data_IF_109427665937
#
_entry.id   IF_109427665937
#
_cell.length_a   1.000
_cell.length_b   1.000
_cell.length_c   1.000
_cell.angle_alpha   90.00
_cell.angle_beta   90.00
_cell.angle_gamma   90.00
#
_symmetry.space_group_name_H-M   'P 1'
#
loop_
_entity.id
_entity.type
_entity.pdbx_description
1 polymer ?
#
# COMPACT_ATOMS: atom_id res chain seq x y z
N UNK A 1 -39.50 37.26 14.27
CA UNK A 1 -39.87 36.88 13.40
C UNK A 1 -38.85 35.44 13.54
N UNK A 2 -39.72 34.22 13.60
CA UNK A 2 -38.83 32.92 13.14
C UNK A 2 -38.88 32.63 11.89
N UNK A 3 -37.73 32.72 11.70
CA UNK A 3 -37.23 31.55 9.87
C UNK A 3 -38.11 29.96 9.91
N UNK A 4 -38.96 30.18 9.00
CA UNK A 4 -39.81 29.17 8.58
C UNK A 4 -38.80 28.73 7.95
N UNK A 5 -37.76 28.67 6.77
CA UNK A 5 -36.73 27.82 6.20
C UNK A 5 -35.36 27.27 6.33
N UNK A 6 -35.30 26.23 6.01
CA UNK A 6 -33.86 25.61 6.10
C UNK A 6 -33.51 25.41 4.95
N UNK A 7 -32.14 25.95 4.66
CA UNK A 7 -31.26 25.58 3.77
C UNK A 7 -30.63 23.94 4.26
N UNK A 8 -30.14 23.66 3.47
CA UNK A 8 -29.54 21.97 3.12
C UNK A 8 -28.66 21.90 2.44
N UNK A 9 -27.04 21.16 2.58
CA UNK A 9 -26.36 20.58 1.48
C UNK A 9 -26.29 19.15 1.20
N UNK A 10 -26.34 18.98 0.12
CA UNK A 10 -26.39 17.27 -0.24
C UNK A 10 -25.98 17.23 -1.21
N UNK A 11 -24.93 16.48 -1.72
CA UNK A 11 -24.74 15.72 -3.02
C UNK A 11 -24.00 16.77 -3.89
N UNK A 12 -23.15 18.07 -3.21
CA UNK A 12 -22.64 19.12 -4.09
C UNK A 12 -24.26 19.97 -4.51
N UNK A 13 -25.17 20.14 -3.91
CA UNK A 13 -26.59 20.81 -3.97
C UNK A 13 -27.17 21.35 -3.04
N UNK A 14 -27.46 22.64 -3.17
CA UNK A 14 -27.81 23.60 -2.32
C UNK A 14 -29.49 23.17 -2.21
N UNK A 15 -29.96 23.43 -1.29
CA UNK A 15 -31.94 23.24 -0.90
C UNK A 15 -32.63 24.23 -0.18
N UNK A 16 -33.34 24.53 -0.95
CA UNK A 16 -34.23 25.75 0.13
C UNK A 16 -35.25 24.51 0.26
N UNK A 17 -35.62 24.51 1.77
CA UNK A 17 -37.22 24.41 2.22
C UNK A 17 -37.55 24.85 3.43
N UNK A 18 -38.82 24.48 3.25
CA UNK A 18 -39.80 24.66 4.88
C UNK A 18 -39.27 24.06 6.00
N UNK A 19 -38.79 24.36 7.36
CA UNK A 19 -38.50 23.89 8.24
C UNK A 19 -39.67 22.28 8.27
N UNK A 20 -39.17 21.47 7.87
CA UNK A 20 -40.26 20.05 8.13
C UNK A 20 -40.72 19.79 9.52
N UNK A 21 -41.79 18.93 9.77
CA UNK A 21 -42.23 18.48 10.77
C UNK A 21 -41.60 17.13 10.62
N UNK A 22 -41.37 16.46 9.83
CA UNK A 22 -40.47 15.24 9.62
C UNK A 22 -38.94 15.21 8.93
N UNK A 23 -38.69 14.40 8.33
CA UNK A 23 -37.41 14.08 7.44
C UNK A 23 -37.83 14.98 6.35
N UNK A 24 -36.64 15.96 5.85
CA UNK A 24 -36.67 17.00 4.74
C UNK A 24 -36.48 16.82 3.27
N UNK A 25 -37.35 16.74 2.28
CA UNK A 25 -37.87 16.60 1.16
C UNK A 25 -36.62 17.27 0.25
N UNK A 26 -35.96 16.83 0.11
CA UNK A 26 -34.59 17.67 -1.17
C UNK A 26 -35.01 17.53 -2.40
N UNK A 27 -35.89 17.26 -3.32
CA UNK A 27 -36.22 17.05 -4.41
C UNK A 27 -35.92 18.09 -5.59
N UNK A 28 -35.65 19.06 -4.88
CA UNK A 28 -35.59 20.35 -6.15
C UNK A 28 -34.25 21.11 -5.67
N UNK A 29 -33.49 20.91 -6.00
CA UNK A 29 -32.00 22.05 -5.72
C UNK A 29 -32.09 23.17 -5.95
N UNK A 30 -31.65 23.96 -5.76
CA UNK A 30 -31.15 25.72 -6.09
C UNK A 30 -30.50 26.02 -7.18
N UNK A 31 -31.21 26.58 -8.32
CA UNK A 31 -29.97 26.03 -9.23
C UNK A 31 -29.16 27.29 -9.24
N UNK A 32 -28.04 27.07 -9.32
CA UNK A 32 -26.80 27.24 -9.38
C UNK A 32 -25.62 27.71 -10.51
N UNK A 33 -26.42 26.75 -11.59
CA UNK A 33 -25.66 26.60 -13.27
C UNK A 33 -25.37 28.18 -13.39
N UNK A 34 -25.84 29.60 -13.32
CA UNK A 34 -25.48 30.42 -13.95
C UNK A 34 -24.69 31.33 -12.97
N UNK A 35 -23.85 30.61 -11.96
CA UNK A 35 -23.22 31.30 -10.51
C UNK A 35 -21.48 31.78 -11.17
N UNK A 36 -21.29 32.82 -11.18
CA UNK A 36 -20.24 33.18 -11.89
C UNK A 36 -19.40 34.41 -10.58
N UNK A 37 -17.72 33.86 -10.22
CA UNK A 37 -17.21 34.81 -9.50
C UNK A 37 -16.08 35.38 -10.06
N UNK A 38 -15.43 36.45 -10.40
CA UNK A 38 -14.08 36.51 -10.60
C UNK A 38 -13.10 36.58 -9.78
N UNK A 39 -12.33 35.57 -10.19
CA UNK A 39 -11.05 35.44 -8.79
C UNK A 39 -10.06 35.58 -8.67
N UNK A 40 -9.26 36.75 -7.98
CA UNK A 40 -7.91 37.29 -7.70
C UNK A 40 -7.31 36.22 -7.36
N UNK A 41 -6.56 35.53 -7.89
CA UNK A 41 -5.46 34.87 -7.65
C UNK A 41 -4.26 35.23 -6.79
N UNK A 42 -4.06 36.67 -6.87
CA UNK A 42 -3.23 37.02 -5.91
C UNK A 42 -3.43 37.26 -4.69
N UNK A 43 -4.75 37.44 -4.43
CA UNK A 43 -5.29 37.66 -3.39
C UNK A 43 -5.39 36.15 -2.34
N UNK A 44 -6.32 35.35 -3.44
CA UNK A 44 -6.29 33.86 -3.25
C UNK A 44 -5.50 33.39 -2.36
N UNK A 45 -4.31 33.36 -3.11
CA UNK A 45 -3.40 32.44 -2.87
C UNK A 45 -2.21 33.24 -1.46
N UNK A 46 -2.23 34.51 -1.58
CA UNK A 46 -2.41 35.02 -0.30
C UNK A 46 -3.04 34.76 0.99
N UNK A 47 -4.41 34.41 0.55
CA UNK A 47 -5.32 33.87 1.61
C UNK A 47 -5.12 32.49 2.25
N UNK A 48 -4.60 31.83 1.01
CA UNK A 48 -4.23 29.87 1.45
C UNK A 48 -2.89 30.34 1.76
N UNK A 49 -2.12 31.32 1.64
CA UNK A 49 -0.86 30.74 1.83
C UNK A 49 -1.72 30.88 3.70
N UNK A 50 -1.92 32.18 3.80
CA UNK A 50 -2.06 32.68 5.54
C UNK A 50 -2.90 31.32 6.26
N UNK A 51 -4.34 30.45 5.74
CA UNK A 51 -4.18 29.46 5.93
C UNK A 51 -3.77 28.28 6.11
N UNK A 52 -2.76 28.24 5.59
CA UNK A 52 -1.89 26.95 5.59
C UNK A 52 -1.21 27.14 7.08
N UNK A 53 -0.49 28.48 7.09
CA UNK A 53 0.48 28.91 8.13
C UNK A 53 -0.29 28.79 9.62
N UNK A 54 -2.11 29.07 9.30
CA UNK A 54 -2.56 29.23 10.51
C UNK A 54 -2.95 27.48 11.27
N UNK A 55 -3.23 26.90 10.41
CA UNK A 55 -2.78 25.52 10.02
C UNK A 55 -2.21 25.04 11.13
N UNK A 56 -0.72 25.42 10.55
CA UNK A 56 0.23 24.21 11.26
C UNK A 56 0.42 25.21 12.72
N UNK A 57 -0.07 26.65 12.69
CA UNK A 57 0.09 27.30 14.02
C UNK A 57 -0.69 27.01 15.12
N UNK A 58 -2.21 26.17 14.52
CA UNK A 58 -3.20 26.02 15.40
C UNK A 58 -3.03 23.92 15.72
N UNK A 59 -2.25 23.31 15.23
CA UNK A 59 -3.18 21.90 14.89
C UNK A 59 -1.20 20.95 15.01
N UNK A 60 -0.59 21.90 14.81
CA UNK A 60 0.94 21.05 15.04
C UNK A 60 0.74 20.43 16.21
N UNK A 61 1.43 19.26 16.63
CA UNK A 61 1.52 18.41 17.87
C UNK A 61 2.27 18.41 18.87
N UNK A 62 3.17 19.96 18.37
CA UNK A 62 3.94 20.88 20.02
C UNK A 62 3.82 21.81 19.49
N UNK A 63 3.17 22.68 20.44
CA UNK A 63 2.98 24.34 20.69
C UNK A 63 4.13 24.87 20.47
N UNK A 64 5.37 24.36 21.06
CA UNK A 64 6.65 24.79 20.93
C UNK A 64 6.81 24.90 19.31
N UNK A 65 6.02 24.76 18.24
CA UNK A 65 6.77 24.55 16.63
C UNK A 65 7.89 23.14 16.64
N UNK A 66 9.01 22.40 17.44
CA UNK A 66 10.18 22.05 17.36
C UNK A 66 11.29 23.12 17.39
N UNK A 67 11.01 24.08 18.55
CA UNK A 67 11.46 25.30 18.96
C UNK A 67 12.03 26.32 17.24
N UNK A 68 11.20 26.71 16.23
CA UNK A 68 10.92 27.20 15.04
C UNK A 68 10.60 28.36 15.81
N UNK A 69 10.37 29.70 15.25
CA UNK A 69 9.78 30.86 15.47
C UNK A 69 9.12 31.07 14.32
N UNK A 70 8.17 30.36 14.14
CA UNK A 70 6.55 29.96 13.10
C UNK A 70 6.38 31.58 12.84
N UNK A 71 6.52 32.72 13.68
CA UNK A 71 6.05 33.70 12.93
C UNK A 71 7.52 34.49 12.23
N UNK A 72 8.18 34.33 12.46
CA UNK A 72 9.66 34.77 11.65
C UNK A 72 9.35 33.94 10.48
N UNK A 73 9.15 32.57 10.43
CA UNK A 73 8.80 31.91 9.47
C UNK A 73 7.94 31.91 8.42
N UNK A 74 6.57 32.73 9.04
CA UNK A 74 5.71 33.34 7.82
C UNK A 74 6.07 34.45 7.26
N UNK A 75 7.07 34.99 8.05
CA UNK A 75 7.64 36.40 7.42
C UNK A 75 8.56 35.94 6.22
N UNK A 76 9.75 35.09 6.73
CA UNK A 76 10.59 34.61 5.57
C UNK A 76 9.78 34.45 4.21
N UNK A 77 8.76 33.51 4.13
CA UNK A 77 8.18 32.86 3.45
C UNK A 77 7.11 33.67 2.16
N UNK A 78 6.34 35.08 3.30
CA UNK A 78 5.52 35.63 2.29
C UNK A 78 6.03 36.47 1.66
N UNK A 79 7.45 37.31 1.69
CA UNK A 79 8.13 38.24 0.55
C UNK A 79 8.19 37.38 -0.95
N UNK A 80 7.58 36.04 -0.68
CA UNK A 80 7.65 35.47 -1.93
C UNK A 80 6.41 35.40 -3.03
N UNK A 81 5.17 35.30 -2.36
CA UNK A 81 4.09 35.34 -2.58
C UNK A 81 3.68 35.98 -4.06
N UNK A 82 4.65 37.43 -3.87
CA UNK A 82 4.11 37.96 -5.36
C UNK A 82 4.72 38.03 -6.62
N UNK A 83 5.52 36.81 -5.88
CA UNK A 83 6.33 35.99 -7.67
C UNK A 83 5.77 34.86 -7.91
N UNK A 84 4.91 33.91 -7.09
CA UNK A 84 3.72 32.96 -8.09
C UNK A 84 3.56 33.44 -8.90
N UNK A 85 3.01 32.41 -9.91
CA UNK A 85 2.83 32.81 -11.18
C UNK A 85 1.68 31.51 -11.65
N UNK A 86 1.75 30.51 -10.42
CA UNK A 86 0.81 29.29 -11.14
C UNK A 86 0.61 28.83 -9.56
N UNK A 87 -0.63 27.75 -9.29
CA UNK A 87 -1.10 26.97 -8.09
C UNK A 87 0.62 26.47 -7.52
N UNK A 88 1.09 26.24 -8.47
CA UNK A 88 2.25 25.15 -7.82
C UNK A 88 3.31 25.62 -6.97
N UNK A 89 3.70 27.15 -7.38
CA UNK A 89 4.48 28.07 -7.11
C UNK A 89 4.16 28.16 -5.60
N UNK A 90 3.02 28.46 -5.48
CA UNK A 90 1.96 28.72 -3.79
C UNK A 90 2.37 27.01 -3.52
N UNK A 91 1.99 26.10 -4.14
CA UNK A 91 2.71 25.48 -3.51
C UNK A 91 3.92 24.22 -2.99
N UNK A 92 4.73 24.71 -3.81
CA UNK A 92 6.53 25.27 -3.31
C UNK A 92 6.79 26.11 -2.18
N UNK A 93 6.02 27.55 -1.84
CA UNK A 93 6.59 28.32 -1.13
C UNK A 93 6.04 27.46 0.08
N UNK A 94 4.55 27.17 0.41
CA UNK A 94 4.11 26.20 1.34
C UNK A 94 4.84 25.14 1.96
N UNK A 95 5.34 24.69 0.86
CA UNK A 95 5.90 23.19 0.86
C UNK A 95 7.48 23.86 2.00
N UNK A 96 8.29 24.83 1.32
CA UNK A 96 8.95 24.93 1.85
C UNK A 96 9.18 25.85 3.58
N UNK A 97 7.72 26.31 3.36
CA UNK A 97 7.53 27.33 4.88
C UNK A 97 7.15 25.96 5.96
N UNK A 98 6.75 25.33 5.58
CA UNK A 98 6.32 23.79 6.35
C UNK A 98 7.50 22.93 6.76
N UNK A 99 8.01 23.03 5.76
CA UNK A 99 9.81 21.84 5.56
C UNK A 99 10.63 22.23 6.84
N UNK A 100 10.48 23.21 7.65
CA UNK A 100 11.21 23.93 8.33
C UNK A 100 11.09 23.60 9.62
N UNK A 101 10.22 22.64 9.84
CA UNK A 101 9.15 22.12 10.90
C UNK A 101 10.35 20.57 10.72
N UNK A 102 10.81 20.37 9.91
CA UNK A 102 11.66 19.19 9.97
C UNK A 102 10.80 17.75 10.71
N UNK A 103 9.26 17.80 10.03
CA UNK A 103 8.73 16.45 9.90
C UNK A 103 8.22 16.01 9.25
N UNK A 104 8.46 14.54 9.20
CA UNK A 104 8.10 13.59 7.85
C UNK A 104 6.81 13.85 7.21
N UNK A 105 5.66 13.80 7.86
CA UNK A 105 4.18 13.77 7.43
C UNK A 105 3.38 15.33 7.46
N UNK A 106 4.44 16.01 6.57
CA UNK A 106 4.05 17.12 6.48
C UNK A 106 3.40 17.23 4.34
N UNK A 107 2.20 17.43 4.21
CA UNK A 107 1.77 17.45 2.99
C UNK A 107 0.90 18.72 2.25
N UNK A 108 0.81 19.37 1.08
CA UNK A 108 0.26 20.33 0.85
C UNK A 108 -0.01 19.51 -0.57
N UNK A 109 -1.23 19.56 -0.38
CA UNK A 109 -1.95 18.95 -1.75
C UNK A 109 -2.18 20.04 -2.99
N UNK A 110 -1.54 19.17 -4.15
CA UNK A 110 -2.02 20.21 -5.24
C UNK A 110 -3.23 20.67 -5.69
N UNK A 111 -3.18 21.85 -5.54
CA UNK A 111 -4.23 22.57 -6.10
C UNK A 111 -4.88 21.97 -7.86
N UNK A 112 -5.71 23.05 -8.56
CA UNK A 112 -6.30 22.89 -9.80
C UNK A 112 -5.16 22.76 -10.51
N UNK A 113 -4.71 21.59 -11.35
CA UNK A 113 -3.90 21.85 -12.36
C UNK A 113 -4.33 21.39 -13.58
N UNK A 114 -3.76 21.94 -14.80
CA UNK A 114 -4.29 21.34 -16.29
C UNK A 114 -3.76 20.18 -16.06
N UNK A 115 -4.49 19.36 -16.34
CA UNK A 115 -4.67 17.73 -16.44
C UNK A 115 -4.83 17.42 -17.51
N UNK A 116 -3.92 16.99 -18.38
CA UNK A 116 -4.23 16.65 -20.31
C UNK A 116 -5.12 15.42 -19.81
N UNK A 117 -5.54 15.01 -20.75
CA UNK A 117 -6.44 13.55 -21.02
C UNK A 117 -5.58 12.67 -21.47
N UNK A 118 -5.29 11.95 -20.12
CA UNK A 118 -4.54 10.30 -20.57
C UNK A 118 -5.22 9.56 -21.34
N UNK A 119 -4.54 8.90 -22.55
CA UNK A 119 -5.18 8.05 -23.13
C UNK A 119 -4.16 6.77 -22.61
N UNK A 120 -5.35 5.56 -22.13
CA UNK A 120 -4.42 4.45 -21.81
C UNK A 120 -3.60 3.72 -22.64
N UNK A 121 -2.97 3.05 -22.27
CA UNK A 121 -2.04 2.20 -23.15
C UNK A 121 -2.38 0.74 -22.71
N UNK A 122 -3.20 -0.30 -23.15
CA UNK A 122 -3.38 -1.60 -22.84
C UNK A 122 -1.94 -2.44 -22.54
N UNK A 123 -2.17 -3.31 -21.62
CA UNK A 123 -1.24 -4.05 -20.96
C UNK A 123 -1.85 -5.43 -20.73
N UNK A 124 -0.80 -6.16 -21.06
CA UNK A 124 -1.09 -7.65 -21.24
C UNK A 124 -0.98 -8.81 -20.80
N UNK A 125 -0.56 -7.99 -19.36
CA UNK A 125 -0.65 -8.73 -17.90
C UNK A 125 0.68 -10.32 -18.07
N UNK A 126 1.90 -9.45 -19.06
CA UNK A 126 3.10 -10.65 -19.66
C UNK A 126 4.10 -9.71 -19.74
N UNK A 127 5.20 -10.78 -19.21
CA UNK A 127 7.01 -9.81 -20.10
C UNK A 127 6.50 -10.18 -21.06
N UNK A 128 7.07 -9.56 -21.96
CA UNK A 128 7.29 -9.39 -23.59
C UNK A 128 8.76 -9.07 -24.19
N UNK A 129 9.40 -9.70 -25.12
CA UNK A 129 10.65 -8.95 -25.43
C UNK A 129 10.46 -8.81 -27.18
N UNK A 130 11.23 -8.11 -27.60
CA UNK A 130 11.32 -8.57 -28.84
C UNK A 130 12.53 -9.39 -29.79
N UNK A 131 11.93 -10.04 -30.80
CA UNK A 131 12.38 -11.19 -31.34
C UNK A 131 13.74 -10.79 -32.37
N UNK A 132 14.47 -11.08 -32.78
CA UNK A 132 15.64 -10.91 -34.07
C UNK A 132 14.66 -11.00 -35.48
N UNK A 133 13.41 -11.86 -34.71
CA UNK A 133 12.67 -11.68 -36.23
C UNK A 133 11.91 -10.55 -36.72
N UNK A 134 11.89 -9.56 -36.09
CA UNK A 134 11.07 -8.06 -35.02
C UNK A 134 9.36 -8.37 -35.02
N UNK A 135 9.52 -9.63 -35.02
CA UNK A 135 8.00 -10.20 -34.16
C UNK A 135 8.25 -9.84 -32.67
N UNK A 136 7.37 -10.39 -31.98
CA UNK A 136 7.20 -10.08 -30.50
C UNK A 136 7.34 -11.53 -29.56
N UNK A 137 7.96 -11.61 -28.99
CA UNK A 137 8.25 -12.53 -28.15
C UNK A 137 7.24 -12.85 -26.10
N UNK A 138 6.14 -13.88 -26.01
CA UNK A 138 5.63 -13.51 -24.62
C UNK A 138 7.03 -14.42 -23.59
N UNK A 139 7.58 -13.53 -22.84
CA UNK A 139 8.86 -14.54 -22.06
C UNK A 139 8.18 -14.89 -21.37
N UNK A 140 7.06 -14.44 -20.47
CA UNK A 140 6.08 -14.71 -19.05
C UNK A 140 5.36 -14.53 -19.02
N UNK A 141 4.00 -15.14 -18.56
CA UNK A 141 2.88 -14.85 -18.51
C UNK A 141 2.83 -15.02 -17.04
N UNK A 142 1.89 -13.53 -16.40
CA UNK A 142 1.82 -13.73 -14.95
C UNK A 142 0.28 -14.08 -14.90
N UNK A 143 0.46 -15.08 -14.04
CA UNK A 143 -1.12 -15.99 -13.54
C UNK A 143 -1.42 -14.82 -12.87
N UNK A 144 -3.02 -14.80 -13.09
CA UNK A 144 -4.16 -14.34 -12.21
C UNK A 144 -4.64 -14.80 -10.97
N UNK A 145 -5.33 -14.12 -10.15
CA UNK A 145 -6.28 -14.86 -9.31
C UNK A 145 -8.18 -14.33 -9.59
N UNK A 146 -8.75 -15.70 -10.08
CA UNK A 146 -10.13 -15.87 -10.60
C UNK A 146 -10.79 -15.06 -9.27
N UNK A 147 -10.47 -15.05 -8.21
CA UNK A 147 -11.75 -14.50 -7.11
C UNK A 147 -11.47 -12.78 -7.01
N UNK A 148 -10.57 -12.31 -7.92
CA UNK A 148 -10.40 -10.62 -7.73
C UNK A 148 -10.49 -10.32 -9.30
N UNK A 149 -11.26 -9.10 -9.50
CA UNK A 149 -10.97 -8.46 -10.45
C UNK A 149 -9.86 -7.94 -11.12
N UNK A 150 -9.19 -7.13 -10.11
CA UNK A 150 -8.03 -6.92 -10.05
C UNK A 150 -6.52 -7.43 -10.69
N UNK A 151 -6.60 -8.79 -10.15
CA UNK A 151 -5.88 -9.68 -10.30
C UNK A 151 -6.36 -10.60 -11.62
N UNK A 152 -6.88 -9.62 -12.45
CA UNK A 152 -7.29 -10.69 -13.89
C UNK A 152 -6.43 -10.88 -14.93
N UNK A 153 -5.44 -11.52 -15.31
CA UNK A 153 -4.39 -11.56 -16.22
C UNK A 153 -5.26 -12.42 -17.39
N UNK A 154 -5.06 -10.93 -18.75
CA UNK A 154 -5.84 -11.37 -19.86
C UNK A 154 -5.21 -12.68 -20.83
N UNK A 155 -4.40 -13.14 -20.85
CA UNK A 155 -4.07 -14.33 -21.23
C UNK A 155 -3.39 -15.30 -21.10
N UNK A 156 -4.61 -15.47 -19.15
CA UNK A 156 -4.86 -16.97 -18.50
C UNK A 156 -6.39 -17.02 -18.96
N UNK A 157 -7.25 -16.09 -19.17
CA UNK A 157 -8.65 -16.32 -18.73
C UNK A 157 -9.18 -17.44 -19.66
N UNK A 158 -9.82 -18.05 -19.73
CA UNK A 158 -10.21 -19.60 -20.20
C UNK A 158 -11.17 -19.83 -21.53
N UNK A 159 -9.97 -20.10 -22.02
CA UNK A 159 -10.50 -20.53 -23.81
C UNK A 159 -9.36 -19.50 -24.61
N UNK A 160 -8.31 -18.45 -23.75
CA UNK A 160 -7.19 -18.40 -24.13
C UNK A 160 -6.03 -19.09 -24.76
N UNK A 161 -5.82 -19.32 -23.62
CA UNK A 161 -4.39 -20.94 -23.67
C UNK A 161 -3.15 -20.68 -24.16
N UNK A 162 -2.84 -19.22 -23.90
CA UNK A 162 -2.07 -18.34 -23.90
C UNK A 162 -0.61 -19.26 -23.45
N UNK A 163 0.64 -18.95 -24.04
CA UNK A 163 2.02 -19.82 -23.57
C UNK A 163 2.96 -19.30 -23.65
N UNK A 164 3.59 -18.78 -22.58
CA UNK A 164 5.27 -18.26 -22.70
C UNK A 164 5.73 -19.12 -24.15
N UNK A 165 6.83 -18.44 -24.59
CA UNK A 165 7.53 -18.78 -25.23
C UNK A 165 6.97 -18.62 -27.09
N UNK A 166 5.18 -18.47 -27.26
CA UNK A 166 4.60 -17.83 -28.19
C UNK A 166 4.86 -16.66 -28.54
N UNK A 167 4.74 -16.26 -30.02
CA UNK A 167 5.14 -14.94 -30.69
C UNK A 167 3.89 -14.17 -30.87
N UNK A 168 3.58 -12.83 -30.37
CA UNK A 168 2.21 -11.96 -31.00
C UNK A 168 3.34 -11.33 -32.09
N UNK A 169 2.40 -12.17 -33.43
CA UNK A 169 2.35 -12.03 -34.75
C UNK A 169 1.66 -10.98 -35.34
N UNK A 170 0.35 -10.35 -34.61
CA UNK A 170 -0.31 -9.55 -35.16
C UNK A 170 -1.17 -8.74 -34.10
N UNK A 171 -1.67 -7.38 -33.91
CA UNK A 171 -2.68 -6.65 -33.16
C UNK A 171 -3.41 -6.64 -33.66
N UNK A 172 -5.11 -6.66 -33.72
CA UNK A 172 -5.97 -5.91 -34.76
C UNK A 172 -5.50 -6.33 -36.42
N UNK A 173 -5.03 -7.31 -36.40
CA UNK A 173 -4.70 -7.68 -37.79
C UNK A 173 -3.40 -6.66 -38.51
N UNK A 174 -2.97 -5.95 -37.48
CA UNK A 174 -1.49 -5.09 -38.05
C UNK A 174 -0.10 -6.00 -37.47
N UNK A 175 0.35 -6.24 -38.48
CA UNK A 175 1.90 -7.31 -37.90
C UNK A 175 2.56 -6.64 -37.08
N UNK A 176 2.95 -7.31 -36.06
CA UNK A 176 3.62 -6.42 -34.70
C UNK A 176 5.08 -6.13 -35.52
N UNK A 177 5.85 -6.99 -36.06
CA UNK A 177 7.20 -6.29 -37.06
C UNK A 177 7.19 -5.16 -37.66
N UNK A 178 6.21 -4.52 -37.65
CA UNK A 178 5.52 -3.39 -38.01
C UNK A 178 6.43 -1.97 -37.27
N UNK A 179 6.40 -2.58 -36.22
CA UNK A 179 6.84 -1.40 -35.06
C UNK A 179 7.76 -1.70 -34.53
N UNK A 180 8.51 -0.80 -33.65
CA UNK A 180 9.63 -1.20 -32.67
C UNK A 180 9.15 -1.27 -31.32
N UNK A 181 7.85 -1.07 -30.28
CA UNK A 181 7.76 -0.85 -29.58
C UNK A 181 6.13 -1.65 -29.67
N UNK A 182 5.59 -3.13 -29.23
CA UNK A 182 4.45 -3.36 -29.31
C UNK A 182 3.34 -2.39 -28.85
N UNK A 183 3.93 -1.80 -27.77
CA UNK A 183 2.35 -1.09 -26.97
C UNK A 183 2.48 0.11 -28.14
N UNK A 184 3.27 0.20 -28.90
CA UNK A 184 2.50 1.40 -29.79
C UNK A 184 0.89 0.62 -30.78
N UNK A 185 0.76 -0.17 -30.04
CA UNK A 185 -0.56 -0.76 -30.92
C UNK A 185 -1.70 -1.03 -30.19
N UNK A 186 -1.24 -1.10 -28.95
CA UNK A 186 -1.88 -1.31 -28.02
C UNK A 186 -2.53 0.41 -27.05
N UNK A 187 -2.02 1.50 -27.84
CA UNK A 187 -2.48 2.63 -27.08
C UNK A 187 -3.81 2.98 -27.17
N UNK A 188 -4.60 3.28 -26.50
CA UNK A 188 -6.30 3.59 -25.97
C UNK A 188 -6.63 2.14 -26.22
N UNK A 189 -6.44 0.90 -26.23
CA UNK A 189 -6.57 -0.39 -25.96
C UNK A 189 -7.10 -1.05 -24.76
N UNK A 190 -6.83 -0.32 -23.15
CA UNK A 190 -6.92 -0.86 -21.82
C UNK A 190 -8.32 -0.52 -21.93
N UNK A 191 -8.70 -2.37 -21.18
CA UNK A 191 -10.03 -2.42 -21.19
C UNK A 191 -11.12 -2.37 -22.60
N UNK A 192 -10.48 -2.64 -23.70
CA UNK A 192 -11.41 -2.88 -25.03
C UNK A 192 -10.71 -3.85 -25.36
N UNK A 193 -11.95 -4.61 -25.79
CA UNK A 193 -11.45 -6.23 -26.73
C UNK A 193 -10.44 -6.45 -27.95
N UNK A 194 -9.49 -6.41 -27.91
CA UNK A 194 -8.43 -6.73 -28.92
C UNK A 194 -8.09 -8.01 -29.20
N UNK A 195 -8.01 -8.29 -30.96
CA UNK A 195 -7.35 -9.31 -31.40
C UNK A 195 -6.24 -9.28 -31.50
N UNK A 196 -5.60 -10.74 -30.98
CA UNK A 196 -4.36 -10.96 -30.55
C UNK A 196 -3.87 -12.41 -31.47
N UNK A 197 -2.97 -12.06 -32.63
CA UNK A 197 -2.73 -13.22 -33.55
C UNK A 197 -1.24 -14.19 -32.56
N UNK A 198 -1.65 -15.28 -32.11
CA UNK A 198 -0.67 -15.91 -31.63
C UNK A 198 0.34 -17.03 -32.80
N UNK A 199 1.29 -17.43 -32.36
CA UNK A 199 2.00 -18.55 -33.08
C UNK A 199 3.29 -19.02 -32.26
N UNK A 200 3.53 -20.12 -32.48
CA UNK A 200 4.55 -20.92 -31.61
C UNK A 200 5.98 -20.57 -32.81
N UNK A 201 5.98 -20.02 -34.42
CA UNK A 201 6.87 -19.76 -34.93
C UNK A 201 6.58 -17.96 -35.10
N UNK A 202 7.70 -17.46 -35.19
CA UNK A 202 7.89 -15.73 -35.99
C UNK A 202 7.24 -15.78 -36.93
N UNK A 203 5.86 -16.16 -37.51
CA UNK A 203 5.55 -15.79 -38.40
C UNK A 203 3.92 -15.62 -38.35
N UNK A 204 3.54 -14.95 -39.62
CA UNK A 204 1.64 -14.79 -39.62
C UNK A 204 1.23 -16.01 -39.89
N UNK A 205 2.04 -16.64 -40.98
CA UNK A 205 0.70 -18.02 -41.24
C UNK A 205 0.93 -18.69 -40.11
N UNK A 206 -0.53 -19.40 -40.19
CA UNK A 206 -0.82 -20.43 -39.14
C UNK A 206 -1.06 -20.18 -37.93
N UNK A 207 -0.82 -18.50 -37.91
CA UNK A 207 -1.67 -18.17 -36.53
C UNK A 207 -3.17 -17.91 -36.10
N UNK A 208 -3.57 -18.46 -34.38
CA UNK A 208 -4.29 -18.38 -34.00
C UNK A 208 -4.64 -16.95 -33.31
N UNK A 209 -6.07 -16.81 -33.58
CA UNK A 209 -6.39 -15.46 -32.99
C UNK A 209 -7.13 -15.52 -31.72
N UNK A 210 -7.16 -14.54 -31.01
CA UNK A 210 -7.51 -14.87 -29.70
C UNK A 210 -7.90 -13.19 -29.10
N UNK A 211 -9.22 -13.24 -28.33
CA UNK A 211 -9.52 -12.22 -27.74
C UNK A 211 -9.08 -11.80 -26.78
N UNK A 212 -8.73 -10.45 -26.36
CA UNK A 212 -8.56 -10.23 -24.39
C UNK A 212 -9.14 -8.78 -24.55
N UNK A 213 -9.22 -8.64 -23.53
CA UNK A 213 -9.20 -7.07 -22.89
C UNK A 213 -7.92 -6.84 -22.19
N UNK A 214 -6.93 -5.99 -22.97
CA UNK A 214 -5.80 -5.63 -22.28
C UNK A 214 -6.61 -4.74 -20.85
N UNK A 215 -5.19 -4.59 -19.64
CA UNK A 215 -5.61 -4.16 -18.74
C UNK A 215 -4.86 -2.81 -18.70
N UNK A 216 -5.56 -1.89 -17.83
CA UNK A 216 -4.67 -0.21 -17.96
C UNK A 216 -3.69 -0.44 -16.96
N UNK A 217 -3.51 -1.40 -15.68
CA UNK A 217 -3.02 -1.46 -14.93
C UNK A 217 -2.27 -2.96 -14.56
N UNK A 218 -1.25 -3.37 -14.99
CA UNK A 218 -0.72 -4.62 -14.46
C UNK A 218 0.34 -4.92 -13.45
N UNK A 219 0.37 -3.81 -12.14
CA UNK A 219 1.52 -4.08 -11.07
C UNK A 219 0.70 -4.58 -10.22
N UNK A 220 -0.64 -5.20 -9.53
CA UNK A 220 -1.17 -6.11 -9.33
C UNK A 220 -0.53 -7.55 -9.22
N UNK A 221 -0.69 -7.46 -11.14
CA UNK A 221 -0.20 -8.96 -11.23
C UNK A 221 1.38 -9.19 -10.45
N UNK A 222 2.21 -8.22 -11.14
CA UNK A 222 3.61 -8.67 -10.84
C UNK A 222 3.56 -8.86 -9.00
N UNK A 223 2.82 -7.78 -8.04
CA UNK A 223 2.79 -7.81 -6.83
C UNK A 223 2.22 -8.77 -6.64
N UNK A 224 1.23 -9.68 -6.50
CA UNK A 224 0.72 -10.79 -6.58
C UNK A 224 2.03 -12.04 -6.79
N UNK A 225 2.38 -12.00 -8.04
CA UNK A 225 3.36 -12.89 -8.36
C UNK A 225 4.36 -13.07 -7.35
N UNK A 226 5.21 -11.95 -7.28
CA UNK A 226 6.22 -11.63 -6.02
C UNK A 226 5.87 -11.88 -5.04
N UNK A 227 4.89 -12.01 -4.48
CA UNK A 227 4.31 -12.52 -2.98
C UNK A 227 3.99 -14.10 -2.98
N UNK A 228 3.10 -14.93 -4.01
CA UNK A 228 3.41 -15.85 -4.21
C UNK A 228 4.48 -16.55 -4.25
N UNK A 229 5.56 -16.07 -4.89
CA UNK A 229 6.85 -17.00 -5.39
C UNK A 229 7.47 -16.37 -4.19
N UNK A 230 7.42 -15.78 -3.34
CA UNK A 230 8.57 -15.56 -1.96
C UNK A 230 7.63 -17.01 -0.84
N UNK A 231 6.45 -16.90 -1.11
CA UNK A 231 5.49 -17.96 -0.80
C UNK A 231 6.21 -20.11 -0.99
N UNK A 232 6.29 -19.93 -1.98
CA UNK A 232 7.03 -20.96 -2.51
C UNK A 232 8.20 -21.02 -2.64
N UNK A 233 9.10 -20.02 -2.39
CA UNK A 233 10.63 -20.09 -1.97
C UNK A 233 10.57 -20.43 -0.04
N UNK A 234 9.70 -19.60 0.67
CA UNK A 234 10.02 -19.94 2.17
C UNK A 234 9.83 -21.79 2.10
N UNK A 235 8.28 -22.05 1.75
CA UNK A 235 7.86 -23.44 1.94
C UNK A 235 9.22 -24.01 1.27
N UNK A 236 9.93 -24.32 0.37
CA UNK A 236 10.68 -25.16 -0.21
C UNK A 236 12.34 -25.01 0.54
N UNK A 237 12.09 -23.79 0.79
CA UNK A 237 13.84 -23.89 2.04
C UNK A 237 13.59 -24.56 3.03
N UNK A 238 12.27 -24.12 3.72
CA UNK A 238 12.07 -24.68 4.90
C UNK A 238 11.33 -26.33 4.95
N UNK A 239 11.16 -27.07 4.14
CA UNK A 239 10.44 -28.04 4.10
C UNK A 239 9.23 -28.03 4.86
N UNK A 240 8.50 -26.93 4.25
CA UNK A 240 6.79 -27.12 5.07
C UNK A 240 6.76 -25.90 6.25
N UNK A 241 8.13 -25.81 6.76
CA UNK A 241 7.91 -25.36 7.97
C UNK A 241 7.84 -23.84 8.67
N UNK A 242 8.15 -22.97 7.82
CA UNK A 242 7.79 -21.90 7.72
C UNK A 242 6.61 -20.91 7.12
N UNK A 243 5.99 -20.54 7.52
CA UNK A 243 5.45 -19.56 6.85
C UNK A 243 5.33 -18.27 6.63
N UNK A 244 5.37 -17.45 5.65
CA UNK A 244 5.40 -16.35 4.83
C UNK A 244 4.06 -15.57 4.62
N UNK A 245 4.43 -14.01 5.51
CA UNK A 245 3.09 -13.47 5.18
C UNK A 245 4.03 -12.03 4.54
N UNK A 246 2.73 -11.30 3.49
CA UNK A 246 3.69 -9.78 3.15
C UNK A 246 2.42 -8.88 3.89
N UNK A 247 2.69 -7.93 4.10
CA UNK A 247 1.63 -6.81 4.66
C UNK A 247 1.79 -5.75 4.05
N UNK A 248 0.47 -5.49 2.56
CA UNK A 248 1.34 -4.21 2.03
C UNK A 248 1.22 -2.73 2.21
N UNK A 249 0.36 -2.91 3.54
CA UNK A 249 -0.02 -1.61 4.42
C UNK A 249 -0.72 -1.49 5.41
N UNK A 250 -0.63 -0.85 6.29
CA UNK A 250 -1.80 -0.74 7.48
C UNK A 250 -3.00 -0.54 7.67
N UNK A 251 -3.48 -0.66 6.66
CA UNK A 251 -5.23 -0.46 6.28
C UNK A 251 -6.33 -1.33 6.32
N UNK A 252 -7.00 -1.48 5.87
CA UNK A 252 -7.97 -2.38 4.92
C UNK A 252 -7.14 -3.87 4.11
N UNK A 253 -6.89 -3.31 3.30
CA UNK A 253 -5.87 -4.24 2.55
C UNK A 253 -5.06 -5.14 3.01
N UNK A 254 -4.24 -4.58 4.16
CA UNK A 254 -3.04 -4.97 4.89
C UNK A 254 -3.66 -6.00 6.01
N UNK A 255 -4.33 -5.75 6.37
CA UNK A 255 -5.43 -6.45 7.43
C UNK A 255 -6.07 -7.67 6.73
N UNK A 256 -6.76 -7.80 5.61
CA UNK A 256 -7.34 -8.70 4.66
C UNK A 256 -6.24 -9.45 4.73
N UNK A 257 -4.90 -8.94 3.71
CA UNK A 257 -3.56 -9.72 3.25
C UNK A 257 -3.06 -10.44 4.81
N UNK A 258 -2.76 -10.00 5.63
CA UNK A 258 -2.08 -10.67 7.18
C UNK A 258 -3.82 -11.56 7.61
N UNK A 259 -4.83 -11.31 7.35
CA UNK A 259 -5.61 -12.74 7.97
C UNK A 259 -6.12 -13.90 6.98
N UNK A 260 -5.35 -13.26 4.84
CA UNK A 260 -5.56 -14.69 3.93
C UNK A 260 -4.55 -15.46 4.55
N UNK A 261 -3.37 -14.93 4.93
CA UNK A 261 -2.03 -15.68 5.35
C UNK A 261 -1.83 -16.16 6.51
N UNK A 262 -2.46 -15.30 7.59
CA UNK A 262 -1.86 -15.98 8.57
C UNK A 262 -2.77 -17.37 9.32
N UNK A 263 -3.83 -17.27 9.17
CA UNK A 263 -4.77 -18.23 9.80
C UNK A 263 -4.67 -19.45 9.02
N UNK A 264 -4.11 -19.44 7.61
CA UNK A 264 -4.14 -20.68 7.21
C UNK A 264 -2.47 -21.45 6.89
N UNK A 265 -1.78 -20.38 7.95
CA UNK A 265 -0.01 -21.00 8.41
C UNK A 265 -0.24 -20.93 9.57
N UNK A 266 -1.63 -21.03 10.36
CA UNK A 266 -1.25 -21.42 11.85
C UNK A 266 -0.46 -22.58 12.58
N UNK A 267 -0.17 -23.41 11.75
CA UNK A 267 0.45 -24.82 11.57
C UNK A 267 1.82 -24.94 11.84
N UNK A 268 2.26 -23.47 10.97
CA UNK A 268 4.15 -23.50 10.56
C UNK A 268 4.83 -23.29 12.06
N UNK A 269 5.47 -24.39 11.56
CA UNK A 269 6.36 -24.05 12.98
C UNK A 269 7.14 -22.85 13.30
N UNK A 270 7.66 -21.92 12.54
CA UNK A 270 8.09 -20.36 12.35
C UNK A 270 7.25 -19.33 11.54
N UNK A 271 7.10 -18.53 11.60
CA UNK A 271 6.66 -17.14 10.53
C UNK A 271 7.68 -16.00 10.18
N UNK A 272 7.92 -15.98 8.94
CA UNK A 272 7.97 -14.45 8.38
C UNK A 272 7.24 -13.40 8.22
N UNK A 273 7.37 -12.45 8.49
CA UNK A 273 6.29 -11.20 8.25
C UNK A 273 7.61 -10.33 8.13
N UNK A 274 6.67 -9.68 6.33
CA UNK A 274 7.24 -8.88 5.50
C UNK A 274 6.68 -8.07 5.23
N UNK A 275 7.45 -6.72 6.05
CA UNK A 275 6.81 -5.29 6.09
C UNK A 275 7.63 -4.56 5.13
N UNK A 276 8.22 -4.63 4.21
CA UNK A 276 8.79 -4.44 3.27
C UNK A 276 8.02 -3.25 2.56
N UNK A 277 8.62 -1.78 2.27
CA UNK A 277 7.68 -1.20 1.36
C UNK A 277 5.59 -1.25 1.99
N UNK A 278 5.70 -1.18 3.06
CA UNK A 278 4.69 -0.99 3.57
C UNK A 278 4.08 0.42 3.75
N UNK A 279 2.94 0.46 3.07
CA UNK A 279 2.77 2.49 2.87
C UNK A 279 2.19 2.96 4.29
N UNK A 280 2.35 2.42 5.63
CA UNK A 280 1.07 2.57 6.91
C UNK A 280 0.41 2.65 6.76
N UNK A 281 -0.52 3.57 7.87
CA UNK A 281 -2.16 3.43 8.16
C UNK A 281 -2.01 3.12 9.23
N UNK A 282 -3.06 2.51 9.97
CA UNK A 282 -3.65 2.57 11.53
C UNK A 282 -3.87 1.49 11.99
N UNK A 283 -3.58 -0.33 11.40
CA UNK A 283 -3.67 -1.85 12.22
C UNK A 283 -2.78 -2.05 12.69
N UNK A 284 -1.59 -1.38 12.46
CA UNK A 284 -0.47 -2.39 13.43
C UNK A 284 -0.53 -2.70 14.89
N UNK A 285 -1.83 -2.06 15.76
CA UNK A 285 -1.66 -2.46 16.95
C UNK A 285 -2.70 -3.70 16.75
N UNK A 286 -3.60 -3.84 15.87
CA UNK A 286 -4.18 -5.15 15.81
C UNK A 286 -3.54 -6.49 14.92
N UNK A 287 -2.72 -6.09 14.52
CA UNK A 287 -1.78 -7.22 14.06
C UNK A 287 -0.76 -7.39 14.97
N UNK A 288 0.31 -6.44 15.58
CA UNK A 288 0.64 -6.68 16.75
C UNK A 288 0.25 -7.59 17.72
N UNK A 289 -1.14 -7.45 18.22
CA UNK A 289 -1.75 -8.15 19.56
C UNK A 289 -2.26 -9.48 19.15
N UNK A 290 -2.35 -9.94 17.72
CA UNK A 290 -2.58 -11.05 17.68
C UNK A 290 -1.34 -11.96 17.28
N UNK A 291 -0.04 -11.12 17.02
CA UNK A 291 1.52 -11.77 16.78
C UNK A 291 1.91 -12.43 18.40
N UNK A 292 1.41 -11.40 19.37
CA UNK A 292 2.06 -11.33 20.63
C UNK A 292 0.94 -12.35 21.20
N UNK A 293 -0.23 -13.28 20.97
CA UNK A 293 -1.00 -13.79 21.84
C UNK A 293 0.00 -15.36 22.22
N UNK A 294 0.06 -15.11 23.10
CA UNK A 294 0.68 -16.57 24.16
C UNK A 294 -0.48 -17.58 24.44
N UNK A 295 -0.73 -19.18 24.08
CA UNK A 295 -1.32 -19.84 24.77
C UNK A 295 -1.55 -19.86 25.87
N UNK A 296 -2.75 -19.36 27.08
CA UNK A 296 -2.57 -19.93 28.46
C UNK A 296 -3.23 -21.35 28.75
N UNK A 297 -3.63 -22.09 27.97
CA UNK A 297 -4.12 -23.38 28.09
C UNK A 297 -4.32 -24.34 26.77
N UNK A 298 -4.21 -25.39 27.03
CA UNK A 298 -4.28 -26.25 25.67
C UNK A 298 -5.49 -27.05 25.81
N UNK A 299 -6.11 -27.53 24.45
CA UNK A 299 -6.90 -28.54 24.45
C UNK A 299 -6.92 -29.75 23.72
N UNK A 300 -7.80 -30.87 24.10
CA UNK A 300 -7.77 -31.83 23.12
C UNK A 300 -9.21 -32.71 23.39
N UNK A 301 -9.57 -33.18 21.73
CA UNK A 301 -10.61 -33.72 21.89
C UNK A 301 -10.69 -35.22 21.44
N UNK A 302 -11.28 -35.93 21.60
CA UNK A 302 -11.01 -37.61 21.37
C UNK A 302 -10.83 -37.80 19.95
N UNK A 303 -9.63 -38.36 19.34
CA UNK A 303 -9.29 -38.40 17.59
C UNK A 303 -9.10 -37.24 16.96
N UNK A 304 -8.54 -36.10 17.95
CA UNK A 304 -7.52 -34.93 17.24
C UNK A 304 -6.14 -35.23 17.56
N UNK A 305 -5.69 -35.07 15.85
CA UNK A 305 -4.40 -35.24 16.18
C UNK A 305 -3.27 -33.84 16.36
N UNK A 306 -4.38 -32.68 16.87
CA UNK A 306 -3.31 -31.50 17.18
C UNK A 306 -4.18 -31.48 18.51
N UNK A 307 -3.13 -30.57 19.32
CA UNK A 307 -3.70 -29.83 20.17
C UNK A 307 -3.70 -28.34 20.07
N UNK A 308 -5.46 -28.43 20.39
CA UNK A 308 -5.75 -26.87 20.49
C UNK A 308 -4.77 -25.88 21.32
N UNK A 309 -5.25 -24.64 21.18
CA UNK A 309 -4.71 -23.47 21.88
C UNK A 309 -6.25 -22.70 22.48
N UNK A 310 -5.89 -21.86 23.43
CA UNK A 310 -6.82 -21.06 24.06
C UNK A 310 -5.99 -19.82 24.59
N UNK A 311 -5.89 -18.56 23.98
CA UNK A 311 -7.18 -18.50 23.31
C UNK A 311 -7.05 -19.00 21.68
N UNK A 312 -7.81 -19.27 21.09
CA UNK A 312 -7.48 -19.42 19.69
C UNK A 312 -6.64 -18.27 18.54
N UNK A 313 -6.05 -19.24 17.35
CA UNK A 313 -5.33 -18.71 16.44
C UNK A 313 -4.13 -18.20 17.19
N UNK A 314 -3.42 -18.97 17.94
CA UNK A 314 -1.78 -18.59 18.25
C UNK A 314 -0.44 -19.04 17.33
N UNK A 315 -0.18 -18.60 17.27
CA UNK A 315 1.59 -19.23 16.74
C UNK A 315 2.47 -18.98 17.30
N UNK A 316 2.96 -19.95 17.93
CA UNK A 316 4.06 -20.30 18.83
C UNK A 316 5.32 -20.11 18.67
N UNK A 317 4.99 -20.58 17.10
CA UNK A 317 6.58 -20.30 16.76
C UNK A 317 7.67 -19.02 17.17
N UNK A 318 9.16 -19.16 16.71
CA UNK A 318 10.37 -17.92 16.17
C UNK A 318 9.64 -16.85 14.96
N UNK A 319 9.41 -16.08 15.03
CA UNK A 319 9.25 -15.12 13.91
C UNK A 319 10.79 -13.89 13.50
N UNK A 320 10.60 -13.86 12.33
CA UNK A 320 11.12 -12.66 11.93
C UNK A 320 10.62 -11.39 11.34
N UNK A 321 10.66 -10.20 10.95
CA UNK A 321 10.20 -9.34 10.67
C UNK A 321 11.30 -9.00 9.47
N UNK A 322 10.69 -9.11 7.88
CA UNK A 322 11.67 -8.14 7.07
C UNK A 322 11.14 -6.79 6.88
N UNK A 323 12.15 -5.64 6.70
CA UNK A 323 12.02 -4.19 6.90
C UNK A 323 12.58 -3.55 5.98
N UNK A 324 12.58 -2.36 5.17
CA UNK A 324 12.91 -1.35 4.20
C UNK A 324 12.69 -0.13 4.56
N UNK A 325 13.51 0.88 3.54
CA UNK A 325 13.93 2.43 3.50
C UNK A 325 12.49 2.47 3.02
N UNK A 326 11.65 2.08 2.68
CA UNK A 326 10.29 2.40 2.00
C UNK A 326 8.87 1.63 3.04
N UNK A 327 9.38 0.78 4.80
CA UNK A 327 8.52 1.15 5.01
C UNK A 327 8.03 1.83 5.79
N UNK A 328 6.67 2.44 5.80
CA UNK A 328 6.74 3.88 6.13
C UNK A 328 5.05 4.17 7.53
N UNK A 329 5.19 5.38 8.07
CA UNK A 329 4.08 5.64 9.17
C UNK A 329 4.34 4.05 9.80
N UNK A 330 2.84 3.69 9.95
CA UNK A 330 2.70 3.07 10.64
C UNK A 330 2.96 1.28 10.43
N UNK A 331 3.91 1.32 9.13
CA UNK A 331 4.55 0.79 8.55
C UNK A 331 6.16 0.26 9.29
N UNK A 332 6.34 1.42 9.65
CA UNK A 332 7.37 1.88 10.80
C UNK A 332 7.39 2.22 12.26
N UNK A 333 5.60 1.78 12.61
CA UNK A 333 5.42 1.48 14.16
C UNK A 333 5.41 0.28 14.16
N UNK A 334 4.89 -0.46 13.13
CA UNK A 334 5.03 -1.94 12.84
C UNK A 334 6.30 -2.87 13.70
N UNK A 335 7.61 -2.43 13.09
CA UNK A 335 8.52 -3.19 13.34
C UNK A 335 9.15 -2.82 14.66
N UNK A 336 8.78 -1.19 14.94
CA UNK A 336 9.52 -0.75 16.31
C UNK A 336 8.29 -1.78 17.25
N UNK A 337 7.26 -1.94 16.98
CA UNK A 337 6.25 -2.46 18.09
C UNK A 337 6.58 -4.37 18.12
N UNK A 338 6.76 -4.58 17.38
CA UNK A 338 7.28 -6.07 16.77
C UNK A 338 9.00 -6.29 18.00
N UNK A 339 9.77 -5.02 17.67
CA UNK A 339 10.65 -5.37 18.71
C UNK A 339 9.84 -4.88 19.99
N UNK A 340 9.72 -3.99 20.65
CA UNK A 340 9.23 -3.64 22.12
C UNK A 340 8.70 -4.83 22.40
N UNK A 341 7.94 -5.43 21.39
CA UNK A 341 6.71 -6.44 22.39
C UNK A 341 7.84 -7.98 22.50
N UNK A 342 9.09 -8.13 22.16
CA UNK A 342 9.87 -9.36 21.94
C UNK A 342 9.79 -9.85 21.42
N UNK A 343 9.01 -10.11 19.89
CA UNK A 343 8.28 -10.69 19.14
C UNK A 343 9.28 -11.50 17.75
N UNK A 344 10.60 -11.33 18.28
CA UNK A 344 12.06 -11.41 16.70
C UNK A 344 12.73 -10.46 16.45
N UNK A 345 13.58 -11.07 15.40
CA UNK A 345 14.51 -9.96 14.89
C UNK A 345 13.89 -9.26 13.82
N UNK A 346 14.60 -8.69 13.70
CA UNK A 346 14.08 -7.58 12.36
C UNK A 346 15.35 -7.49 11.19
N UNK A 347 15.28 -7.80 9.86
CA UNK A 347 16.16 -8.02 8.86
C UNK A 347 15.85 -6.96 7.74
N UNK A 348 17.08 -6.21 7.53
CA UNK A 348 16.68 -5.55 5.73
C UNK A 348 17.36 -4.79 6.38
N UNK A 349 16.93 -3.31 6.27
CA UNK A 349 17.60 -1.72 5.96
C UNK A 349 16.54 -1.05 6.79
N UNK A 350 16.95 0.02 7.13
CA UNK A 350 16.05 1.13 8.57
C UNK A 350 14.89 1.80 7.69
N UNK A 351 13.72 1.13 8.07
CA UNK A 351 12.73 2.24 7.96
C UNK A 351 12.53 3.48 7.62
N UNK A 352 11.58 4.42 7.21
CA UNK A 352 11.79 5.88 6.66
C UNK A 352 11.60 6.36 7.75
N UNK A 353 10.72 6.52 8.95
CA UNK A 353 11.30 7.52 9.92
C UNK A 353 10.08 8.49 10.08
N UNK A 354 8.99 8.42 9.25
CA UNK A 354 7.82 9.56 9.39
C UNK A 354 6.91 9.04 10.33
N UNK A 355 6.47 9.07 11.54
CA UNK A 355 5.57 8.59 12.46
C UNK A 355 5.03 9.66 13.21
N UNK A 356 5.16 11.04 13.16
CA UNK A 356 3.62 11.63 13.46
C UNK A 356 2.37 11.43 12.69
N UNK A 357 1.44 11.51 13.05
CA UNK A 357 0.30 11.19 12.63
C UNK A 357 -0.51 12.53 12.10
N UNK A 358 -1.05 12.12 10.58
CA UNK A 358 -1.52 13.32 10.14
C UNK A 358 -2.98 13.93 10.74
N UNK A 359 -3.44 14.87 10.56
CA UNK A 359 -5.10 15.80 10.74
C UNK A 359 -5.65 14.65 9.24
N UNK A 360 -6.83 15.11 9.59
CA UNK A 360 -7.48 15.24 8.39
C UNK A 360 -7.62 15.98 7.52
N UNK A 361 -7.85 16.00 6.11
CA UNK A 361 -8.27 17.37 5.28
C UNK A 361 -8.36 18.44 5.90
N UNK A 362 -8.04 19.22 6.24
CA UNK A 362 -7.92 20.91 6.42
C UNK A 362 -8.86 21.80 5.08
N UNK A 363 -9.65 22.02 4.67
CA UNK A 363 -10.08 22.91 3.03
C UNK A 363 -9.26 24.05 3.60
N UNK A 364 -9.09 24.28 2.34
CA UNK A 364 -8.69 25.96 1.45
C UNK A 364 -9.80 26.50 1.18
N UNK A 365 -9.80 27.77 1.33
CA UNK A 365 -10.75 28.43 0.13
C UNK A 365 -11.16 28.08 -1.43
N UNK A 366 -10.04 27.50 -1.87
CA UNK A 366 -10.47 27.02 -3.53
C UNK A 366 -10.67 25.36 -3.10
N UNK A 367 -10.88 24.99 -2.27
CA UNK A 367 -11.84 23.31 -2.13
C UNK A 367 -10.06 22.47 -1.95
N UNK A 368 -9.35 22.67 -2.16
CA UNK A 368 -7.30 21.52 -1.28
C UNK A 368 -7.60 21.95 -0.76
N UNK A 369 -6.73 21.10 0.27
CA UNK A 369 -6.92 21.02 1.46
C UNK A 369 -5.41 20.83 1.72
N UNK A 370 -4.67 20.99 3.72
CA UNK A 370 -3.38 21.00 3.97
C UNK A 370 -3.51 19.64 4.91
N UNK A 371 -2.58 19.19 5.31
CA UNK A 371 -2.55 17.98 6.35
C UNK A 371 -1.22 18.27 7.50
N UNK A 372 -1.69 18.22 8.98
CA UNK A 372 -0.89 19.08 9.28
C UNK A 372 -0.35 17.55 10.35
N UNK A 373 0.39 17.30 10.86
CA UNK A 373 1.23 16.77 12.06
C UNK A 373 0.66 16.65 13.09
N UNK A 374 -0.41 15.85 13.69
CA UNK A 374 -0.89 16.50 14.83
C UNK A 374 -1.30 15.69 15.54
N UNK A 375 -0.46 13.92 16.13
CA UNK A 375 0.43 13.64 16.98
C UNK A 375 1.17 12.90 17.00
N UNK A 376 1.53 12.65 17.87
CA UNK A 376 3.25 11.51 17.78
C UNK A 376 3.21 10.15 18.85
N UNK A 377 3.86 9.94 19.10
CA UNK A 377 4.39 8.13 19.73
C UNK A 377 5.39 8.46 20.42
N UNK A 378 5.17 8.12 21.92
CA UNK A 378 6.91 7.91 22.80
C UNK A 378 6.54 6.80 23.57
N UNK A 379 8.27 6.24 23.83
CA UNK A 379 7.87 5.18 24.82
C UNK A 379 7.12 4.73 26.01
N UNK A 380 6.32 3.52 25.76
CA UNK A 380 5.94 3.58 27.09
C UNK A 380 6.16 3.46 29.05
N UNK A 381 7.30 2.69 28.54
CA UNK A 381 8.51 2.41 29.54
C UNK A 381 9.53 3.50 29.55
N UNK A 382 9.85 4.57 28.63
CA UNK A 382 11.49 5.33 28.70
C UNK A 382 10.52 6.44 28.67
N UNK A 383 9.57 6.56 28.16
CA UNK A 383 8.94 8.07 28.09
C UNK A 383 9.59 8.88 27.24
N UNK A 384 10.47 8.51 26.49
CA UNK A 384 11.70 9.20 25.24
C UNK A 384 10.54 9.05 24.00
N UNK A 385 10.50 9.88 23.34
CA UNK A 385 10.20 10.25 21.68
C UNK A 385 11.00 8.68 21.10
N UNK A 386 9.79 8.26 20.21
CA UNK A 386 10.51 6.98 18.97
C UNK A 386 10.85 7.75 18.23
N UNK A 387 11.57 6.90 17.22
CA UNK A 387 12.13 6.67 15.82
C UNK A 387 11.56 8.15 14.94
N UNK A 388 10.77 9.48 15.37
CA UNK A 388 10.75 10.58 13.83
C UNK A 388 12.00 10.76 13.80
N UNK A 389 12.20 11.10 12.50
CA UNK A 389 13.18 11.51 11.58
C UNK A 389 14.51 10.43 11.76
N UNK A 390 14.35 8.91 12.21
CA UNK A 390 15.33 8.36 12.02
C UNK A 390 14.60 6.91 11.30
N UNK A 391 13.79 6.15 11.84
CA UNK A 391 13.37 5.20 11.61
C UNK A 391 13.71 4.13 12.50
N UNK A 392 13.55 3.02 12.19
CA UNK A 392 13.41 1.27 12.84
C UNK A 392 14.81 1.00 11.89
N UNK A 393 15.78 0.81 13.08
CA UNK A 393 17.53 0.34 12.66
C UNK A 393 17.02 -1.47 12.53
N UNK A 394 17.26 -2.09 11.54
CA UNK A 394 17.19 -3.83 11.73
C UNK A 394 18.35 -4.33 12.33
N UNK A 395 17.95 -5.13 13.33
CA UNK A 395 18.86 -6.05 14.09
C UNK A 395 20.16 -7.04 12.79
N UNK A 396 19.99 -6.95 11.69
CA UNK A 396 20.49 -8.01 10.75
C UNK A 396 20.35 -6.78 9.63
N UNK A 397 21.64 -6.06 9.40
CA UNK A 397 21.43 -5.71 8.01
C UNK A 397 21.77 -6.17 6.97
N UNK A 398 20.70 -6.01 6.61
CA UNK A 398 21.21 -6.77 4.46
C UNK A 398 20.07 -5.62 3.69
N UNK A 399 21.03 -4.92 2.83
CA UNK A 399 20.35 -4.82 1.44
C UNK A 399 20.45 -5.30 0.50
N UNK A 400 19.81 -5.88 -0.46
CA UNK A 400 19.07 -6.55 -1.35
C UNK A 400 20.03 -5.69 -2.41
N UNK A 401 21.35 -6.53 -3.21
CA UNK A 401 21.80 -6.06 -4.57
C UNK A 401 21.06 -5.97 -5.57
N UNK A 402 20.89 -4.99 -6.21
CA UNK A 402 19.73 -5.07 -7.21
C UNK A 402 19.80 -5.98 -8.49
N UNK A 403 21.10 -6.03 -8.85
CA UNK A 403 21.31 -7.40 -9.65
C UNK A 403 20.87 -8.87 -9.81
N UNK A 404 21.20 -9.05 -8.17
CA UNK A 404 20.71 -10.30 -7.37
C UNK A 404 19.37 -10.79 -7.66
N UNK A 405 18.50 -9.42 -6.84
CA UNK A 405 17.16 -9.26 -6.73
C UNK A 405 16.56 -9.29 -8.34
N UNK A 406 17.34 -8.75 -9.39
CA UNK A 406 16.56 -9.17 -10.33
C UNK A 406 16.37 -10.36 -11.00
N UNK A 407 17.90 -10.85 -10.98
CA UNK A 407 17.49 -12.32 -11.00
C UNK A 407 17.29 -13.30 -10.17
N UNK A 408 16.12 -12.75 -8.65
CA UNK A 408 15.44 -13.42 -8.56
C UNK A 408 16.08 -14.03 -7.04
N UNK A 409 17.35 -13.40 -6.94
CA UNK A 409 17.79 -14.31 -5.78
C UNK A 409 17.41 -12.94 -4.44
N UNK A 410 16.95 -13.11 -3.41
CA UNK A 410 15.99 -11.87 -2.17
C UNK A 410 17.44 -12.44 -1.10
N UNK A 411 18.23 -11.88 -0.90
CA UNK A 411 19.49 -12.05 0.24
C UNK A 411 18.91 -11.56 1.26
N UNK A 412 17.49 -10.89 1.86
CA UNK A 412 16.84 -10.46 2.67
C UNK A 412 16.20 -12.03 3.30
N UNK A 413 15.16 -11.98 2.00
CA UNK A 413 14.88 -13.34 2.69
C UNK A 413 15.19 -14.47 2.59
N UNK A 414 16.68 -14.86 1.88
CA UNK A 414 17.05 -15.67 2.14
C UNK A 414 17.75 -15.84 3.64
N UNK A 415 18.16 -14.64 4.42
CA UNK A 415 18.44 -14.45 6.13
C UNK A 415 17.62 -14.91 6.87
N UNK A 416 16.30 -14.53 6.57
CA UNK A 416 14.89 -14.33 7.27
C UNK A 416 14.41 -15.85 7.65
N UNK A 417 14.40 -16.86 6.24
CA UNK A 417 14.68 -18.49 6.33
C UNK A 417 15.69 -18.51 7.41
N UNK A 418 16.92 -18.26 7.01
CA UNK A 418 18.23 -19.08 8.11
C UNK A 418 17.77 -18.59 9.20
N UNK A 419 17.27 -17.68 9.41
CA UNK A 419 17.26 -17.00 11.04
C UNK A 419 16.44 -18.02 11.73
N UNK A 420 15.16 -17.99 11.16
CA UNK A 420 14.06 -18.82 11.79
C UNK A 420 14.35 -20.28 11.88
N UNK A 421 14.77 -20.84 10.50
CA UNK A 421 15.33 -22.42 10.70
C UNK A 421 16.10 -22.75 12.32
N UNK A 422 17.11 -21.69 12.30
CA UNK A 422 18.03 -21.83 12.89
C UNK A 422 17.17 -21.45 14.65
N UNK A 423 16.60 -20.46 15.10
CA UNK A 423 15.43 -20.47 16.26
C UNK A 423 14.77 -21.41 16.29
N UNK A 424 14.34 -22.19 15.33
CA UNK A 424 13.65 -23.54 15.59
C UNK A 424 14.17 -24.84 15.95
N UNK A 425 15.89 -24.59 16.12
CA UNK A 425 16.53 -25.95 16.86
C UNK A 425 16.27 -26.01 17.98
N UNK A 426 16.50 -24.48 18.74
CA UNK A 426 15.85 -24.19 20.12
C UNK A 426 14.63 -23.86 20.63
N UNK A 427 13.11 -24.30 19.68
CA UNK A 427 12.11 -23.84 19.75
C UNK A 427 11.48 -25.50 20.93
N UNK A 428 11.13 -24.58 21.81
CA UNK A 428 10.38 -25.45 22.84
C UNK A 428 9.40 -25.96 22.64
N UNK A 429 8.77 -26.98 22.18
CA UNK A 429 7.44 -27.35 21.68
C UNK A 429 6.15 -27.06 22.80
N UNK A 430 5.18 -27.20 21.95
CA UNK A 430 3.84 -27.18 23.23
C UNK A 430 3.78 -28.23 23.98
N UNK A 431 4.16 -28.57 25.36
CA UNK A 431 3.72 -29.72 26.51
C UNK A 431 2.61 -30.79 25.58
N UNK A 432 3.39 -32.06 25.84
CA UNK A 432 2.42 -33.08 25.51
C UNK A 432 1.32 -33.22 26.04
N UNK A 433 0.11 -34.02 25.37
CA UNK A 433 -0.88 -34.53 26.12
C UNK A 433 -0.40 -35.01 27.35
N UNK A 434 -1.20 -35.14 28.83
CA UNK A 434 -0.84 -35.50 29.86
C UNK A 434 -1.44 -36.75 29.84
N UNK A 435 -0.64 -38.24 30.81
CA UNK A 435 -0.86 -38.90 30.71
C UNK A 435 -2.67 -39.33 31.08
N UNK A 436 -3.26 -40.30 30.54
CA UNK A 436 -4.82 -40.81 31.17
C UNK A 436 -4.87 -40.35 32.13
N UNK A 437 -6.03 -39.96 32.56
CA UNK A 437 -6.96 -39.89 34.57
C UNK A 437 -7.21 -40.65 34.48
N UNK A 438 -6.78 -41.57 35.86
CA UNK A 438 -7.62 -43.09 36.24
C UNK A 438 -8.47 -42.41 37.47
N UNK A 439 -9.82 -42.48 37.62
CA UNK A 439 -10.66 -42.12 38.88
C UNK A 439 -11.42 -43.63 38.64
N UNK A 440 -10.99 -44.92 38.85
CA UNK A 440 -11.37 -45.94 38.79
C UNK A 440 -11.34 -46.00 40.62
N UNK A 441 -10.35 -45.12 41.50
CA UNK A 441 -10.09 -45.64 42.63
C UNK A 441 -10.53 -44.53 43.71
#
# INVERSE_FOLDING_TARGET
RQMCIRDSYKDNKLYVTAIPEGAANLSTPVNMDNMSITIDYSKEWAQIFDEAWRAYRDGFYLENMHGVDWKAIKQKYSVLLPYAKTRLDLNYIIGEMIGELNCGHAYVNPGETDKPARIKTGLLGAEVSADKSGFFRLDKILPGASWSKELRSPLTEPGIEAKAGEYIVAIDGIPTNTVKNIYALLVGKADVPTEISLNSKPQLAGARKIVISPLENEYPLYHYNWVQNNLKKVDKASNGRIGYIYIPDMGPEGLNEFSRYFYPQLDKEGLIIDDRANGGGNVSPMILERLSREPYRLTMGRGTKRVGTIPDAVQVGPKVCLINKYSASDGDLFPWGFRALGLGKLIGTRTWGGIVGISGPLPYMDGTDIRVPFFTSYDAKTGQWIIENHGVDPDILIDNDPVKEWNGEDEQLNKAIEEVMKELQNRKPLPPVPAPRDFSK
#
